data_IF_609720002367
#
_entry.id   IF_609720002367
#
_cell.length_a   1.000
_cell.length_b   1.000
_cell.length_c   1.000
_cell.angle_alpha   90.00
_cell.angle_beta   90.00
_cell.angle_gamma   90.00
#
_symmetry.space_group_name_H-M   'P 1'
#
loop_
_entity.id
_entity.type
_entity.pdbx_description
1 polymer ?
#
# COMPACT_ATOMS: atom_id res chain seq x y z
N UNK A 1 -28.43 -20.73 -31.31
CA UNK A 1 -28.58 -19.10 -31.75
C UNK A 1 -28.56 -18.24 -30.89
N UNK A 2 -29.79 -17.88 -29.86
CA UNK A 2 -30.20 -17.28 -29.03
C UNK A 2 -29.07 -17.07 -27.61
N UNK A 3 -28.09 -18.40 -27.29
CA UNK A 3 -27.63 -18.35 -26.41
C UNK A 3 -25.86 -17.37 -26.88
N UNK A 4 -25.81 -17.97 -27.86
CA UNK A 4 -24.70 -17.09 -29.01
C UNK A 4 -24.88 -15.42 -28.87
N UNK A 5 -26.22 -15.24 -29.47
CA UNK A 5 -26.42 -13.49 -29.16
C UNK A 5 -26.36 -12.83 -27.88
N UNK A 6 -26.20 -13.95 -27.16
CA UNK A 6 -26.32 -13.40 -25.12
C UNK A 6 -24.79 -13.31 -24.95
N UNK A 7 -23.46 -13.52 -26.05
CA UNK A 7 -22.66 -13.16 -25.57
C UNK A 7 -21.57 -15.24 -25.07
N UNK A 8 -22.80 -16.04 -25.25
CA UNK A 8 -22.18 -17.49 -24.39
C UNK A 8 -21.42 -17.91 -26.03
N UNK A 9 -19.77 -17.75 -26.16
CA UNK A 9 -19.00 -18.08 -27.35
C UNK A 9 -18.73 -19.70 -26.38
N UNK A 10 -19.07 -20.28 -25.31
CA UNK A 10 -19.04 -21.63 -25.46
C UNK A 10 -19.94 -22.40 -26.00
N UNK A 11 -21.10 -22.15 -26.56
CA UNK A 11 -21.82 -22.52 -27.08
C UNK A 11 -21.52 -22.98 -28.92
N UNK A 12 -21.77 -24.45 -28.54
CA UNK A 12 -21.43 -24.91 -30.21
C UNK A 12 -22.50 -24.87 -30.72
N UNK A 13 -22.81 -24.71 -32.53
CA UNK A 13 -23.68 -25.19 -33.11
C UNK A 13 -23.62 -26.43 -33.93
N UNK A 14 -24.74 -27.05 -33.67
CA UNK A 14 -25.18 -28.74 -34.09
C UNK A 14 -24.81 -28.71 -35.41
N UNK A 15 -24.35 -29.57 -35.94
CA UNK A 15 -24.64 -30.21 -37.56
C UNK A 15 -26.20 -30.40 -37.77
N UNK A 16 -26.94 -29.90 -38.98
CA UNK A 16 -27.64 -30.35 -39.51
C UNK A 16 -27.72 -31.47 -40.64
N UNK A 17 -29.03 -32.06 -41.18
CA UNK A 17 -28.95 -33.01 -42.36
C UNK A 17 -28.55 -32.11 -43.85
N UNK A 18 -28.40 -30.71 -43.66
CA UNK A 18 -28.05 -30.21 -45.41
C UNK A 18 -27.09 -29.77 -45.41
N UNK A 19 -25.75 -29.62 -46.18
CA UNK A 19 -24.74 -29.92 -46.19
C UNK A 19 -24.14 -28.09 -46.36
N UNK A 20 -25.01 -27.48 -46.90
CA UNK A 20 -25.07 -25.86 -46.94
C UNK A 20 -25.03 -25.57 -45.90
N UNK A 21 -25.91 -26.11 -45.00
CA UNK A 21 -26.24 -25.34 -43.69
C UNK A 21 -24.76 -25.73 -42.51
N UNK A 22 -24.00 -26.76 -42.93
CA UNK A 22 -23.41 -27.45 -42.13
C UNK A 22 -21.94 -26.52 -42.67
N UNK A 23 -21.39 -25.87 -43.92
CA UNK A 23 -20.34 -25.66 -43.59
C UNK A 23 -20.51 -23.59 -42.93
N UNK A 24 -21.87 -23.35 -43.15
CA UNK A 24 -22.40 -22.41 -42.35
C UNK A 24 -21.78 -22.33 -40.76
N UNK A 25 -22.57 -23.62 -40.01
CA UNK A 25 -22.07 -23.97 -38.81
C UNK A 25 -21.11 -23.93 -38.16
N UNK A 26 -19.86 -24.84 -39.26
CA UNK A 26 -18.57 -24.97 -39.75
C UNK A 26 -17.54 -23.46 -39.43
N UNK A 27 -17.61 -22.70 -40.51
CA UNK A 27 -17.49 -21.14 -40.23
C UNK A 27 -17.99 -20.16 -38.79
N UNK A 28 -18.71 -20.54 -38.64
CA UNK A 28 -19.88 -19.96 -37.09
C UNK A 28 -18.54 -20.19 -36.03
N UNK A 29 -18.70 -21.77 -35.96
CA UNK A 29 -18.09 -22.24 -34.53
C UNK A 29 -16.87 -21.93 -34.51
N UNK A 30 -15.99 -22.04 -35.84
CA UNK A 30 -14.29 -20.87 -36.04
C UNK A 30 -14.19 -19.90 -35.37
N UNK A 31 -15.44 -18.93 -36.29
CA UNK A 31 -15.37 -17.78 -36.02
C UNK A 31 -15.01 -17.56 -34.17
N UNK A 32 -16.22 -17.61 -33.46
CA UNK A 32 -16.32 -17.94 -32.02
C UNK A 32 -14.81 -18.74 -31.60
N UNK A 33 -14.32 -19.59 -31.91
CA UNK A 33 -12.87 -19.96 -31.41
C UNK A 33 -11.79 -18.84 -31.50
N UNK A 34 -12.10 -18.16 -32.91
CA UNK A 34 -10.91 -17.17 -33.15
C UNK A 34 -11.17 -16.12 -32.55
N UNK A 35 -12.63 -15.92 -31.78
CA UNK A 35 -13.07 -14.26 -30.79
C UNK A 35 -12.45 -14.93 -29.35
N UNK A 36 -12.97 -16.45 -28.89
CA UNK A 36 -12.39 -16.12 -27.86
C UNK A 36 -10.79 -16.54 -27.56
N UNK A 37 -10.13 -16.97 -28.41
CA UNK A 37 -8.56 -16.60 -28.36
C UNK A 37 -8.08 -15.36 -28.48
N UNK A 38 -8.85 -14.55 -29.03
CA UNK A 38 -8.68 -12.49 -29.19
C UNK A 38 -8.83 -11.96 -27.59
N UNK A 39 -9.97 -12.82 -27.37
CA UNK A 39 -10.38 -12.08 -26.21
C UNK A 39 -9.38 -12.91 -24.58
N UNK A 40 -9.10 -14.28 -24.69
CA UNK A 40 -7.85 -14.52 -24.05
C UNK A 40 -6.34 -13.95 -23.82
N UNK A 41 -6.69 -13.78 -25.47
CA UNK A 41 -4.81 -13.00 -25.10
C UNK A 41 -5.04 -11.83 -25.04
N UNK A 42 -6.13 -11.03 -25.06
CA UNK A 42 -6.31 -9.37 -24.45
C UNK A 42 -6.03 -9.59 -22.98
N UNK A 43 -7.20 -10.09 -22.83
CA UNK A 43 -6.96 -10.56 -21.25
C UNK A 43 -5.53 -10.55 -20.56
N UNK A 44 -4.64 -11.69 -21.32
CA UNK A 44 -3.23 -12.12 -21.05
C UNK A 44 -2.60 -10.82 -21.19
N UNK A 45 -2.58 -10.08 -22.45
CA UNK A 45 -1.72 -9.24 -22.74
C UNK A 45 -2.17 -7.81 -21.55
N UNK A 46 -3.33 -7.65 -21.23
CA UNK A 46 -3.82 -6.37 -20.37
C UNK A 46 -3.23 -7.09 -18.91
N UNK A 47 -3.16 -7.75 -18.68
CA UNK A 47 -2.85 -8.19 -17.05
C UNK A 47 -1.54 -8.12 -16.87
N UNK A 48 -0.72 -8.83 -18.23
CA UNK A 48 0.49 -8.48 -18.17
C UNK A 48 1.21 -7.11 -18.04
N UNK A 49 0.36 -6.02 -18.92
CA UNK A 49 0.89 -4.43 -19.04
C UNK A 49 0.45 -3.94 -17.16
N UNK A 50 -0.63 -4.61 -16.66
CA UNK A 50 -0.79 -3.73 -15.59
C UNK A 50 0.52 -4.06 -14.52
N UNK A 51 0.71 -5.16 -14.03
CA UNK A 51 1.84 -6.10 -13.48
C UNK A 51 2.65 -5.52 -13.55
N UNK A 52 3.68 -4.88 -15.04
CA UNK A 52 4.70 -4.61 -15.39
C UNK A 52 4.32 -2.91 -15.15
N UNK A 53 3.50 -2.12 -14.94
CA UNK A 53 3.38 -0.62 -14.43
C UNK A 53 3.68 -0.59 -13.13
N UNK A 54 2.65 -1.82 -12.18
CA UNK A 54 2.69 -1.94 -11.08
C UNK A 54 4.33 -2.01 -10.37
N UNK A 55 4.63 -3.34 -10.81
CA UNK A 55 6.56 -3.26 -10.85
C UNK A 55 7.08 -2.16 -11.15
N UNK A 56 7.07 -1.11 -12.43
CA UNK A 56 7.50 0.22 -12.23
C UNK A 56 7.19 1.07 -11.30
N UNK A 57 5.94 1.42 -10.91
CA UNK A 57 5.56 2.08 -9.62
C UNK A 57 6.04 1.65 -8.36
N UNK A 58 6.62 0.52 -7.87
CA UNK A 58 7.19 0.24 -6.72
C UNK A 58 8.33 0.62 -7.15
N UNK A 59 8.97 0.18 -8.24
CA UNK A 59 10.77 0.85 -8.61
C UNK A 59 10.87 1.86 -8.45
N UNK A 60 10.12 2.70 -8.62
CA UNK A 60 10.24 4.29 -8.80
C UNK A 60 9.93 4.49 -7.39
N UNK A 61 9.27 4.31 -6.47
CA UNK A 61 8.75 4.65 -5.13
C UNK A 61 9.81 4.51 -4.15
N UNK A 62 10.25 2.84 -4.54
CA UNK A 62 11.82 2.49 -4.24
C UNK A 62 13.05 2.99 -4.13
N UNK A 63 13.26 4.05 -5.39
CA UNK A 63 13.92 4.91 -5.83
C UNK A 63 14.20 6.14 -5.02
N UNK A 64 12.65 6.70 -5.53
CA UNK A 64 12.51 7.64 -4.37
C UNK A 64 13.21 7.49 -3.17
N UNK A 65 12.58 7.01 -2.41
CA UNK A 65 13.29 6.78 -1.16
C UNK A 65 14.46 6.18 -0.91
N UNK A 66 14.87 5.77 -1.59
CA UNK A 66 16.79 5.32 -1.32
C UNK A 66 17.33 6.73 -1.85
N UNK A 67 17.03 8.07 -2.19
CA UNK A 67 17.28 9.44 -2.43
C UNK A 67 17.18 9.92 -1.05
N UNK A 68 16.61 9.86 -0.51
CA UNK A 68 16.76 10.17 1.01
C UNK A 68 17.78 8.93 1.31
N UNK A 69 18.88 9.91 1.95
CA UNK A 69 19.99 9.09 2.56
C UNK A 69 19.60 8.51 4.59
N UNK A 70 18.66 7.51 4.71
CA UNK A 70 18.23 7.11 5.52
C UNK A 70 19.33 7.47 7.62
N UNK A 71 20.69 7.21 6.31
CA UNK A 71 21.42 7.18 7.63
C UNK A 71 22.16 8.53 7.68
N UNK A 72 22.22 9.29 6.79
CA UNK A 72 22.33 10.51 6.66
C UNK A 72 21.55 11.21 7.86
N UNK A 73 20.09 11.35 7.62
CA UNK A 73 18.95 11.87 8.63
C UNK A 73 19.37 11.36 9.61
N UNK A 74 19.43 9.90 10.50
CA UNK A 74 19.88 9.30 11.77
C UNK A 74 20.66 10.48 11.90
N UNK A 75 22.02 10.44 11.57
CA UNK A 75 23.24 10.77 11.83
C UNK A 75 23.33 12.16 12.59
N UNK A 76 22.34 13.12 11.50
CA UNK A 76 22.16 14.47 11.81
C UNK A 76 21.40 14.63 13.11
N UNK A 77 20.04 13.70 13.05
CA UNK A 77 19.23 13.93 14.37
C UNK A 77 20.29 13.09 16.08
N UNK A 78 20.86 12.21 15.32
CA UNK A 78 21.99 11.87 16.77
C UNK A 78 22.76 12.82 17.10
N UNK A 79 23.29 13.71 15.93
CA UNK A 79 24.22 14.60 16.43
C UNK A 79 23.16 15.98 17.28
N UNK A 80 21.95 16.33 16.76
CA UNK A 80 21.29 17.16 17.17
C UNK A 80 20.86 16.81 19.05
N UNK A 81 20.94 15.31 19.07
CA UNK A 81 20.65 14.67 20.26
C UNK A 81 21.85 14.79 21.33
N UNK A 82 23.04 14.22 20.64
CA UNK A 82 24.41 14.88 21.37
C UNK A 82 24.77 16.45 22.43
N UNK A 83 24.18 17.13 21.35
CA UNK A 83 23.90 18.46 21.63
C UNK A 83 23.57 18.35 23.08
N UNK A 84 21.76 18.51 22.55
CA UNK A 84 20.89 18.47 23.72
C UNK A 84 21.41 17.47 24.89
N UNK A 85 22.40 16.10 24.84
CA UNK A 85 22.83 15.72 26.03
C UNK A 85 23.72 16.98 26.57
N UNK A 86 24.84 17.58 25.70
CA UNK A 86 25.87 18.16 26.52
C UNK A 86 25.72 19.75 26.95
N UNK A 87 24.74 19.99 26.96
CA UNK A 87 24.24 21.12 26.72
C UNK A 87 23.17 20.89 28.22
N UNK A 88 22.41 19.72 28.35
CA UNK A 88 21.59 19.55 29.32
C UNK A 88 20.10 20.01 29.07
N UNK A 89 20.17 19.98 27.77
CA UNK A 89 18.66 20.14 27.17
C UNK A 89 17.83 19.11 27.18
N UNK A 90 16.94 18.97 27.67
CA UNK A 90 16.07 17.88 27.20
C UNK A 90 15.04 17.61 26.67
N UNK A 91 14.68 19.11 26.56
CA UNK A 91 13.71 19.34 25.20
C UNK A 91 14.59 18.76 23.90
N UNK A 92 15.34 18.99 23.59
CA UNK A 92 16.15 18.48 22.72
C UNK A 92 16.20 17.06 22.49
N UNK A 93 16.75 16.69 23.28
CA UNK A 93 17.10 14.99 23.79
C UNK A 93 15.88 14.39 23.21
N UNK A 94 14.74 14.44 24.24
CA UNK A 94 13.49 13.93 24.17
C UNK A 94 13.14 13.86 22.72
N UNK A 95 12.99 15.41 22.04
CA UNK A 95 12.40 15.51 20.30
C UNK A 95 13.35 15.15 19.77
N UNK A 96 14.89 14.73 20.04
CA UNK A 96 15.42 14.20 18.67
C UNK A 96 15.31 12.38 18.51
N UNK A 97 14.88 11.96 19.93
CA UNK A 97 15.14 10.74 20.33
C UNK A 97 13.37 10.21 19.92
N UNK A 98 12.28 10.67 19.81
CA UNK A 98 10.87 10.58 18.97
C UNK A 98 11.05 10.97 17.24
N UNK A 99 12.03 12.10 17.37
CA UNK A 99 12.02 12.21 15.93
C UNK A 99 12.84 10.76 14.96
N UNK A 100 13.58 10.66 15.46
CA UNK A 100 14.58 9.28 15.21
C UNK A 100 13.56 8.22 15.08
N UNK A 101 12.75 7.83 16.41
CA UNK A 101 11.77 6.98 16.39
C UNK A 101 10.74 6.60 15.43
N UNK A 102 10.17 7.80 15.22
CA UNK A 102 9.48 7.92 13.70
C UNK A 102 9.61 7.62 12.76
N UNK A 103 10.89 8.57 12.10
CA UNK A 103 11.54 7.88 11.09
C UNK A 103 12.20 6.67 10.73
N UNK A 104 12.63 5.78 11.80
CA UNK A 104 13.25 4.76 11.42
C UNK A 104 11.88 3.88 11.58
N UNK A 105 10.34 3.88 12.15
CA UNK A 105 9.37 3.17 11.62
C UNK A 105 9.33 3.32 10.43
N UNK A 106 8.88 4.67 9.75
CA UNK A 106 8.55 5.70 8.73
C UNK A 106 9.27 4.49 7.35
N UNK A 107 10.42 4.23 7.55
CA UNK A 107 11.58 3.96 6.67
C UNK A 107 11.63 2.23 6.68
N UNK A 108 10.82 1.31 7.72
CA UNK A 108 10.71 0.16 7.70
C UNK A 108 10.16 -0.32 6.27
N UNK A 109 10.89 -1.46 5.56
CA UNK A 109 10.07 -2.27 4.59
C UNK A 109 8.70 -3.10 4.65
N UNK A 110 8.95 -3.53 6.12
CA UNK A 110 7.21 -4.50 6.78
C UNK A 110 6.15 -3.32 6.39
N UNK A 111 5.13 -4.23 5.31
CA UNK A 111 3.88 -3.23 5.74
C UNK A 111 2.99 -3.31 6.19
N UNK A 112 2.98 -4.24 7.40
CA UNK A 112 1.68 -5.39 8.14
C UNK A 112 2.92 -5.33 9.32
N UNK A 113 2.59 -4.22 10.48
CA UNK A 113 3.23 -4.03 12.21
C UNK A 113 1.77 -4.41 13.12
N UNK A 114 2.42 -5.23 14.10
CA UNK A 114 1.58 -5.12 15.74
C UNK A 114 0.85 -3.64 16.00
N UNK A 115 -0.40 -3.70 16.46
CA UNK A 115 -1.12 -2.94 17.02
C UNK A 115 -0.39 -1.99 17.59
N UNK A 116 0.37 -2.46 19.17
CA UNK A 116 1.15 -2.02 19.68
C UNK A 116 2.58 -1.39 19.19
N UNK A 117 2.64 -1.56 17.80
CA UNK A 117 4.07 -0.82 17.26
C UNK A 117 4.07 0.15 16.53
N UNK A 118 1.92 0.08 16.16
CA UNK A 118 1.86 1.72 15.42
C UNK A 118 1.42 2.17 16.52
N UNK A 119 0.83 1.66 17.41
CA UNK A 119 0.28 2.66 18.97
C UNK A 119 1.70 3.55 19.50
N UNK A 120 2.89 2.73 19.55
CA UNK A 120 4.21 3.38 19.95
C UNK A 120 4.45 4.06 19.24
N UNK A 121 4.28 4.38 17.93
CA UNK A 121 4.83 5.25 16.72
C UNK A 121 3.78 6.64 16.85
N UNK A 122 2.90 5.95 17.20
CA UNK A 122 1.81 7.14 17.58
C UNK A 122 2.37 8.47 18.66
N UNK A 123 2.92 7.32 19.74
CA UNK A 123 3.10 7.93 21.32
C UNK A 123 3.89 8.95 20.70
N UNK A 124 5.11 8.27 20.23
CA UNK A 124 6.61 9.13 19.61
C UNK A 124 6.13 10.16 18.68
N UNK A 125 5.00 10.72 17.76
CA UNK A 125 4.74 11.00 17.24
C UNK A 125 4.01 12.40 17.69
N UNK A 126 3.31 11.53 18.70
CA UNK A 126 2.24 12.96 19.30
C UNK A 126 3.24 13.91 20.63
N UNK A 127 4.29 12.74 20.99
CA UNK A 127 5.26 13.75 22.07
C UNK A 127 6.22 14.64 21.40
N UNK A 128 6.64 14.65 19.99
CA UNK A 128 6.81 15.52 19.21
C UNK A 128 5.58 16.82 18.70
N UNK A 129 4.62 16.32 18.59
CA UNK A 129 3.55 16.92 18.40
C UNK A 129 3.30 17.99 19.89
N UNK A 130 3.74 18.13 21.23
CA UNK A 130 2.92 18.56 22.13
C UNK A 130 4.44 19.25 22.72
N UNK A 131 5.87 18.88 22.25
CA UNK A 131 6.91 19.84 22.59
C UNK A 131 6.65 20.92 21.36
N UNK A 132 6.08 20.69 20.58
CA UNK A 132 6.08 21.53 19.44
C UNK A 132 4.45 22.85 19.95
N UNK A 133 3.20 22.67 20.19
CA UNK A 133 2.23 23.18 20.37
C UNK A 133 2.63 23.42 21.95
N UNK A 134 3.42 23.46 22.96
CA UNK A 134 3.39 23.90 24.18
C UNK A 134 2.08 23.46 24.75
N UNK A 135 1.74 21.94 24.75
CA UNK A 135 0.72 20.95 25.84
C UNK A 135 -0.46 21.53 25.50
N UNK A 136 -0.71 22.24 24.14
CA UNK A 136 -2.26 22.67 24.16
C UNK A 136 -3.40 21.39 23.91
N UNK A 137 -2.97 20.10 23.51
CA UNK A 137 -3.79 19.20 23.48
C UNK A 137 -3.27 18.01 24.76
N UNK A 138 -4.32 17.38 24.76
CA UNK A 138 -3.59 15.64 25.77
C UNK A 138 -4.13 15.01 25.06
N UNK A 139 -3.72 13.87 24.66
CA UNK A 139 -4.17 12.11 23.86
C UNK A 139 -4.05 11.15 25.34
N UNK A 140 -5.41 10.76 25.31
CA UNK A 140 -5.66 9.36 26.00
C UNK A 140 -5.51 8.22 25.13
N UNK A 141 -4.65 6.81 25.06
CA UNK A 141 -5.17 5.91 24.47
C UNK A 141 -5.61 4.70 25.62
N UNK A 142 -6.92 4.67 25.04
CA UNK A 142 -7.78 3.24 25.37
C UNK A 142 -7.58 2.05 23.92
N UNK A 143 -6.92 1.15 24.75
CA UNK A 143 -6.62 -0.10 23.54
C UNK A 143 -6.71 -1.38 24.31
N UNK A 144 -7.30 -2.11 24.01
CA UNK A 144 -7.63 -3.74 24.97
C UNK A 144 -5.92 -4.27 24.58
N UNK A 145 -5.67 -5.23 25.89
CA UNK A 145 -4.62 -5.63 25.59
C UNK A 145 -4.57 -7.01 24.93
N UNK A 146 -5.67 -7.00 24.29
CA UNK A 146 -5.62 -9.03 23.56
C UNK A 146 -5.21 -8.05 22.38
N UNK A 147 -5.59 -7.30 21.85
CA UNK A 147 -5.52 -6.43 20.62
C UNK A 147 -3.95 -6.19 19.92
N UNK A 148 -3.24 -5.79 21.17
CA UNK A 148 -1.54 -5.41 20.73
C UNK A 148 -1.08 -6.11 19.97
N UNK A 149 -1.17 -7.49 19.86
CA UNK A 149 -0.86 -8.11 18.90
C UNK A 149 -1.16 -8.15 17.81
N UNK A 150 -2.34 -7.95 17.01
CA UNK A 150 -3.06 -7.92 16.03
C UNK A 150 -2.26 -7.13 15.06
N UNK A 151 -2.26 -7.77 14.04
CA UNK A 151 -1.60 -7.13 12.49
C UNK A 151 -2.66 -6.22 11.95
N UNK A 152 -1.91 -4.83 11.70
CA UNK A 152 -2.55 -3.79 10.90
C UNK A 152 -1.75 -3.19 9.96
N UNK A 153 -2.42 -2.46 9.06
CA UNK A 153 -1.14 -2.05 8.64
C UNK A 153 -0.49 -0.61 8.45
N UNK A 154 0.91 -0.91 8.57
CA UNK A 154 1.57 0.23 8.76
C UNK A 154 1.21 1.40 8.49
N UNK A 155 1.72 2.75 9.66
CA UNK A 155 1.08 4.00 9.26
C UNK A 155 -0.42 4.39 8.77
N UNK A 156 -1.30 3.65 9.34
CA UNK A 156 -2.37 3.27 8.99
C UNK A 156 -3.67 4.27 9.88
N UNK A 157 -3.02 4.45 11.30
CA UNK A 157 -3.33 4.92 12.24
C UNK A 157 -3.11 6.94 12.58
N UNK A 158 -1.87 6.78 11.90
CA UNK A 158 -0.96 8.09 12.11
C UNK A 158 -2.07 8.69 11.41
N UNK A 159 -2.14 8.97 10.04
CA UNK A 159 -2.78 9.94 9.35
C UNK A 159 -4.28 10.49 10.07
N UNK A 160 -4.93 9.53 10.97
CA UNK A 160 -5.98 9.73 11.53
C UNK A 160 -6.06 10.93 12.75
N UNK A 161 -4.51 10.33 13.47
CA UNK A 161 -4.03 11.36 14.66
C UNK A 161 -3.54 12.39 14.37
N UNK A 162 -3.27 13.03 12.92
CA UNK A 162 -2.80 13.78 12.28
C UNK A 162 -4.14 14.95 11.96
N UNK A 163 -4.60 14.67 11.49
CA UNK A 163 -6.09 15.14 11.09
C UNK A 163 -6.71 15.20 12.60
N UNK A 164 -6.78 15.04 13.60
CA UNK A 164 -7.49 14.92 14.92
C UNK A 164 -6.63 15.94 15.49
N UNK A 165 -5.66 16.70 14.93
CA UNK A 165 -4.69 16.95 16.16
C UNK A 165 -4.90 18.87 14.75
N UNK A 166 -5.14 19.04 13.54
CA UNK A 166 -5.18 19.85 13.19
C UNK A 166 -6.41 20.78 13.03
N UNK A 167 -7.54 19.58 13.35
CA UNK A 167 -8.99 20.57 13.31
C UNK A 167 -9.49 20.53 14.87
#
# INVERSE_FOLDING_TARGET
MKEIGDGNLDAKLERMDKKEFNQITDGLNHMMESVKQLMDRNIQLTTGLYKEEAEKSKAMLFALQSQMNPHFLYNTIECIRNIGVCYDVKEIEELSTALSAVLRYSLRQENVVTIGQELECIKQFVLIQTIRFEDKFQVYYKVQENLMDRNILRLSLQPLVENAMKH
#
